data_IF_396330291522
#
_entry.id   IF_396330291522
#
_cell.length_a   1.000
_cell.length_b   1.000
_cell.length_c   1.000
_cell.angle_alpha   90.00
_cell.angle_beta   90.00
_cell.angle_gamma   90.00
#
_symmetry.space_group_name_H-M   'P 1'
#
loop_
_entity.id
_entity.type
_entity.pdbx_description
1 polymer ?
#
# COMPACT_ATOMS: atom_id res chain seq x y z
N UNK A 1 3.44 15.21 2.60
CA UNK A 1 2.85 13.86 3.28
C UNK A 1 4.28 12.90 2.85
N UNK A 2 4.93 12.46 4.07
CA UNK A 2 5.43 11.07 3.69
C UNK A 2 5.28 9.92 3.12
N UNK A 3 5.82 9.14 2.64
CA UNK A 3 5.76 7.63 2.01
C UNK A 3 5.01 6.70 3.37
N UNK A 4 5.41 6.51 4.42
CA UNK A 4 5.07 5.67 5.35
C UNK A 4 3.75 6.82 5.98
N UNK A 5 3.22 7.66 6.18
CA UNK A 5 1.87 8.67 5.92
C UNK A 5 0.62 8.03 5.03
N UNK A 6 1.37 8.38 3.77
CA UNK A 6 0.61 7.81 2.39
C UNK A 6 -0.02 5.87 2.74
N UNK A 7 1.04 5.56 3.11
CA UNK A 7 0.86 3.81 3.22
C UNK A 7 -0.11 3.72 4.78
N UNK A 8 0.56 4.40 5.71
CA UNK A 8 -0.84 3.87 6.56
C UNK A 8 -2.30 4.39 6.76
N UNK A 9 -2.63 5.54 6.12
CA UNK A 9 -3.99 6.29 5.51
C UNK A 9 -4.56 4.97 4.51
N UNK A 10 -3.71 4.80 3.51
CA UNK A 10 -4.40 3.93 2.44
C UNK A 10 -4.87 2.42 3.17
N UNK A 11 -4.15 1.79 4.10
CA UNK A 11 -4.24 0.77 4.81
C UNK A 11 -5.29 0.65 5.65
N UNK A 12 -5.52 1.62 6.26
CA UNK A 12 -6.28 1.99 7.85
C UNK A 12 -7.69 1.53 7.74
N UNK A 13 -8.36 1.43 6.78
CA UNK A 13 -9.93 1.24 6.37
C UNK A 13 -9.88 0.40 5.24
N UNK A 14 -8.79 -0.25 5.37
CA UNK A 14 -9.34 -1.38 4.05
C UNK A 14 -9.46 -3.06 4.49
N UNK A 15 -10.94 -3.37 3.97
CA UNK A 15 -11.02 -4.64 4.00
C UNK A 15 -10.88 -5.85 3.58
N UNK A 16 -10.77 -7.30 3.72
CA UNK A 16 -10.54 -8.01 2.73
C UNK A 16 -11.05 -8.06 1.62
N UNK A 17 -10.36 -8.02 0.36
CA UNK A 17 -10.85 -8.26 -0.84
C UNK A 17 -10.56 -7.05 -1.06
N UNK A 18 -10.58 -5.44 -0.74
CA UNK A 18 -10.20 -4.56 -0.97
C UNK A 18 -9.11 -4.28 -1.56
N UNK A 19 -8.68 -3.36 -2.36
CA UNK A 19 -7.49 -2.83 -3.44
C UNK A 19 -7.67 -1.22 -3.45
N UNK A 20 -7.16 -0.71 -3.23
CA UNK A 20 -6.34 0.78 -3.71
C UNK A 20 -5.11 1.23 -4.69
N UNK A 21 -5.13 2.25 -5.18
CA UNK A 21 -3.50 2.53 -5.87
C UNK A 21 -3.50 4.17 -5.61
N UNK A 22 -2.19 3.85 -4.97
CA UNK A 22 -1.17 4.90 -4.81
C UNK A 22 -0.51 5.55 -5.73
N UNK A 23 -0.59 6.76 -5.75
CA UNK A 23 0.18 7.71 -6.88
C UNK A 23 1.52 7.88 -5.89
N UNK A 24 2.94 7.57 -6.89
CA UNK A 24 3.61 7.62 -5.84
C UNK A 24 5.10 7.55 -6.69
N UNK A 25 6.16 8.25 -6.54
CA UNK A 25 7.56 8.43 -7.41
C UNK A 25 8.58 7.34 -6.86
N UNK A 26 7.80 7.08 -5.75
CA UNK A 26 8.54 5.29 -5.27
C UNK A 26 7.81 4.17 -4.31
N UNK A 27 7.63 3.52 -5.63
CA UNK A 27 6.32 2.20 -5.36
C UNK A 27 7.54 1.56 -4.13
N UNK A 28 8.43 1.09 -4.53
CA UNK A 28 9.13 0.08 -3.69
C UNK A 28 9.38 0.58 -1.95
N UNK A 29 9.76 2.02 -1.68
CA UNK A 29 9.38 2.30 -0.35
C UNK A 29 8.12 2.37 0.10
N UNK A 30 7.22 2.26 -0.74
CA UNK A 30 5.46 2.79 -0.12
C UNK A 30 5.51 1.44 0.33
N UNK A 31 5.72 0.21 -0.65
CA UNK A 31 5.59 -1.30 -0.37
C UNK A 31 5.78 -1.53 1.14
N UNK A 32 7.49 -1.54 0.84
CA UNK A 32 8.46 -1.64 2.19
C UNK A 32 7.68 -0.95 3.31
N UNK A 33 7.12 0.21 3.24
CA UNK A 33 5.72 0.71 4.86
C UNK A 33 4.73 -0.59 4.33
N UNK A 34 4.05 -0.72 3.37
CA UNK A 34 2.85 -1.58 3.86
C UNK A 34 2.97 -2.35 4.60
N UNK A 35 4.17 -3.17 4.22
CA UNK A 35 4.30 -4.20 4.39
C UNK A 35 5.05 -4.32 6.13
N UNK A 36 5.16 -3.55 6.39
CA UNK A 36 6.03 -3.58 8.03
C UNK A 36 5.03 -2.86 8.79
N UNK A 37 3.49 -2.08 8.37
CA UNK A 37 2.83 -1.80 9.15
C UNK A 37 1.76 -3.15 9.71
N UNK A 38 1.60 -3.91 8.39
CA UNK A 38 0.74 -4.70 8.52
C UNK A 38 1.50 -6.23 7.64
N UNK A 39 2.42 -6.87 8.13
CA UNK A 39 3.00 -8.03 7.48
C UNK A 39 2.01 -9.46 7.05
N UNK A 40 2.39 -9.66 6.25
CA UNK A 40 1.29 -10.92 5.41
C UNK A 40 -0.35 -10.43 5.24
N UNK A 41 -0.92 -9.33 5.36
CA UNK A 41 -2.19 -8.99 5.32
C UNK A 41 -2.42 -8.28 3.52
N UNK A 42 -1.31 -7.89 3.24
CA UNK A 42 -1.46 -7.18 1.60
C UNK A 42 -0.66 -7.53 0.85
N UNK A 43 -1.02 -7.43 -0.68
CA UNK A 43 -0.57 -8.10 -1.82
C UNK A 43 -0.20 -6.68 -2.46
N UNK A 44 0.53 -6.12 -2.78
CA UNK A 44 1.32 -5.07 -3.83
C UNK A 44 1.63 -5.50 -5.16
N UNK A 45 1.48 -4.62 -5.97
CA UNK A 45 1.91 -4.21 -7.56
C UNK A 45 2.54 -3.11 -7.79
N UNK A 46 3.44 -2.90 -8.35
CA UNK A 46 3.62 -1.60 -9.00
C UNK A 46 2.78 -1.57 -10.35
N UNK A 47 2.38 -0.04 -10.57
CA UNK A 47 1.81 0.44 -11.50
C UNK A 47 2.14 2.02 -11.79
N UNK A 48 2.02 2.16 -13.50
CA UNK A 48 2.88 3.48 -14.02
C UNK A 48 2.82 4.76 -13.23
N UNK A 49 1.83 4.46 -12.25
CA UNK A 49 1.72 5.89 -11.53
C UNK A 49 1.97 5.53 -10.03
N UNK A 50 2.32 4.41 -9.38
CA UNK A 50 2.53 4.36 -8.53
C UNK A 50 2.58 3.25 -8.03
N UNK A 51 1.45 2.58 -7.03
CA UNK A 51 1.36 1.00 -6.50
C UNK A 51 0.11 0.85 -6.47
N UNK A 52 -0.40 -0.37 -6.71
CA UNK A 52 -1.34 -0.86 -6.13
C UNK A 52 -1.34 -1.95 -5.23
N UNK A 53 -2.28 -1.12 -3.61
CA UNK A 53 -2.40 -2.62 -2.71
C UNK A 53 -3.65 -3.19 -2.43
N UNK A 54 -3.51 -4.36 -2.41
CA UNK A 54 -4.66 -5.90 -2.03
C UNK A 54 -4.78 -6.11 -0.91
N UNK A 55 -5.77 -5.82 -0.31
CA UNK A 55 -6.10 -6.20 0.89
C UNK A 55 -6.48 -8.01 0.51
N UNK A 56 -5.30 -8.88 1.77
CA UNK A 56 -5.52 -10.24 1.23
C UNK A 56 -6.65 -10.92 2.55
N UNK A 57 -6.35 -10.47 3.63
CA UNK A 57 -6.94 -11.16 4.47
C UNK A 57 -7.79 -9.91 5.38
#
# INVERSE_FOLDING_TARGET
>A
MTNYKKAQAAIKDMIAGQSCTIATASPALLRKYVHELAPGEFTTRKTLTGLLIIKIK
#
